data_IF_677518336115
#
_entry.id   IF_677518336115
#
_cell.length_a   1.000
_cell.length_b   1.000
_cell.length_c   1.000
_cell.angle_alpha   90.00
_cell.angle_beta   90.00
_cell.angle_gamma   90.00
#
_symmetry.space_group_name_H-M   'P 1'
#
loop_
_entity.id
_entity.type
_entity.pdbx_description
1 polymer ?
#
# COMPACT_ATOMS: atom_id res chain seq x y z
N UNK A 1 6.35 -20.67 -41.62
CA UNK A 1 5.71 -19.72 -41.03
C UNK A 1 3.83 -19.58 -41.40
N UNK A 2 3.41 -20.47 -41.14
CA UNK A 2 1.80 -20.63 -40.47
C UNK A 2 1.14 -19.64 -40.01
N UNK A 3 0.31 -19.20 -40.99
CA UNK A 3 -0.79 -17.90 -40.01
C UNK A 3 -2.07 -19.18 -39.19
N UNK A 4 -1.56 -18.82 -38.09
CA UNK A 4 -2.83 -19.49 -37.14
C UNK A 4 -4.05 -18.12 -37.22
N UNK A 5 -4.92 -18.92 -38.41
CA UNK A 5 -6.57 -18.64 -38.57
C UNK A 5 -7.32 -19.05 -37.37
N UNK A 6 -8.15 -17.55 -36.37
CA UNK A 6 -8.05 -17.74 -35.31
C UNK A 6 -9.66 -18.21 -35.53
N UNK A 7 -10.84 -19.03 -34.88
CA UNK A 7 -12.17 -19.55 -35.40
C UNK A 7 -12.89 -18.31 -35.31
N UNK A 8 -14.18 -18.36 -36.16
CA UNK A 8 -15.02 -17.10 -36.67
C UNK A 8 -16.17 -17.14 -35.13
N UNK A 9 -15.56 -16.96 -34.04
CA UNK A 9 -16.68 -16.90 -33.48
C UNK A 9 -15.83 -16.38 -31.74
N UNK A 10 -14.35 -15.87 -31.95
CA UNK A 10 -13.80 -15.11 -30.99
C UNK A 10 -13.89 -13.10 -30.28
N UNK A 11 -14.47 -13.28 -31.74
CA UNK A 11 -15.08 -11.31 -31.80
C UNK A 11 -16.33 -10.93 -30.73
N UNK A 12 -17.24 -11.94 -30.67
CA UNK A 12 -18.36 -11.93 -29.72
C UNK A 12 -17.58 -11.69 -28.04
N UNK A 13 -16.75 -12.64 -27.97
CA UNK A 13 -16.34 -12.56 -26.36
C UNK A 13 -15.43 -11.33 -25.86
N UNK A 14 -15.40 -10.19 -26.67
CA UNK A 14 -14.45 -9.39 -26.65
C UNK A 14 -15.64 -7.94 -26.20
N UNK A 15 -16.51 -8.53 -26.55
CA UNK A 15 -17.75 -7.63 -26.03
C UNK A 15 -18.37 -7.52 -24.89
N UNK A 16 -18.53 -8.89 -24.24
CA UNK A 16 -18.70 -8.99 -22.72
C UNK A 16 -17.73 -9.14 -21.76
N UNK A 17 -17.02 -7.92 -21.52
CA UNK A 17 -15.76 -7.51 -20.73
C UNK A 17 -16.02 -5.90 -20.67
N UNK A 18 -16.87 -5.62 -20.33
CA UNK A 18 -17.22 -3.88 -19.90
C UNK A 18 -16.48 -3.73 -18.95
N UNK A 19 -14.87 -3.70 -19.07
CA UNK A 19 -13.77 -3.70 -18.02
C UNK A 19 -13.24 -2.74 -18.05
N UNK A 20 -13.43 -1.66 -17.90
CA UNK A 20 -13.24 -0.39 -16.83
C UNK A 20 -12.72 0.98 -17.52
N UNK A 21 -12.83 1.66 -16.95
CA UNK A 21 -11.70 2.84 -17.20
C UNK A 21 -10.60 3.38 -17.19
N UNK A 22 -9.71 1.86 -18.01
CA UNK A 22 -8.71 1.66 -17.98
C UNK A 22 -8.00 3.04 -18.37
N UNK A 23 -6.64 3.03 -17.41
CA UNK A 23 -5.31 4.07 -17.57
C UNK A 23 -5.39 3.51 -19.23
N UNK A 24 -5.09 2.43 -19.50
CA UNK A 24 -5.14 1.60 -20.76
C UNK A 24 -5.57 2.20 -22.03
N UNK A 25 -7.10 2.69 -21.85
CA UNK A 25 -8.25 2.95 -22.74
C UNK A 25 -7.84 4.39 -23.56
N UNK A 26 -6.66 5.09 -22.32
CA UNK A 26 -6.71 6.62 -22.55
C UNK A 26 -5.28 6.48 -23.15
N UNK A 27 -5.26 7.97 -23.96
CA UNK A 27 -4.00 8.31 -24.57
C UNK A 27 -2.91 8.37 -23.57
N UNK A 28 -2.05 7.40 -23.30
CA UNK A 28 -0.99 7.89 -22.64
C UNK A 28 0.48 8.29 -23.37
N UNK A 29 0.74 8.06 -24.29
CA UNK A 29 1.79 7.84 -25.20
C UNK A 29 1.47 9.12 -26.06
N UNK A 30 2.51 10.70 -25.95
CA UNK A 30 2.42 11.76 -26.11
C UNK A 30 3.61 11.77 -27.05
N UNK A 31 3.79 11.93 -28.13
CA UNK A 31 5.24 12.52 -28.97
C UNK A 31 5.89 13.97 -28.54
N UNK A 32 5.29 14.46 -27.88
CA UNK A 32 5.48 16.12 -27.09
C UNK A 32 4.58 16.12 -25.87
N UNK A 33 5.27 16.28 -24.95
CA UNK A 33 4.48 16.12 -23.49
C UNK A 33 3.64 18.30 -23.52
N UNK A 34 2.49 18.14 -23.47
CA UNK A 34 1.77 19.15 -23.32
C UNK A 34 2.47 20.02 -22.62
N UNK A 35 2.52 21.51 -22.68
CA UNK A 35 2.78 22.15 -21.58
C UNK A 35 1.52 23.08 -20.87
N UNK A 36 0.50 22.72 -21.32
CA UNK A 36 -0.85 22.93 -20.41
C UNK A 36 -0.91 22.05 -19.31
N UNK A 37 -1.08 22.89 -17.82
CA UNK A 37 -1.10 21.79 -16.95
C UNK A 37 -2.76 21.84 -16.52
N UNK A 38 -3.52 21.19 -16.07
CA UNK A 38 -2.99 19.43 -16.20
C UNK A 38 -3.18 19.12 -17.25
N UNK A 39 -2.33 17.95 -17.82
CA UNK A 39 -2.28 16.88 -18.69
C UNK A 39 -3.76 15.81 -18.99
N UNK A 40 -4.60 16.38 -19.77
CA UNK A 40 -5.44 15.43 -20.10
C UNK A 40 -5.18 14.34 -20.62
N UNK A 41 -6.17 12.81 -20.23
CA UNK A 41 -5.90 12.17 -20.67
C UNK A 41 -6.49 11.70 -21.60
N UNK A 42 -7.28 11.74 -23.11
CA UNK A 42 -8.38 11.60 -24.07
C UNK A 42 -8.48 10.08 -23.84
N UNK A 43 -9.71 9.61 -23.89
CA UNK A 43 -10.15 8.41 -24.50
C UNK A 43 -10.40 7.91 -25.34
N UNK A 44 -9.45 6.52 -25.93
CA UNK A 44 -9.12 5.90 -27.43
C UNK A 44 -11.08 5.36 -27.46
N UNK A 45 -11.92 4.84 -27.03
CA UNK A 45 -12.53 4.26 -27.28
C UNK A 45 -13.97 5.00 -27.77
N UNK A 46 -13.89 4.29 -29.07
CA UNK A 46 -15.18 4.82 -30.10
C UNK A 46 -16.26 4.93 -29.39
N UNK A 47 -17.48 6.20 -29.15
CA UNK A 47 -18.93 6.58 -28.59
C UNK A 47 -18.34 6.90 -27.04
N UNK A 48 -17.38 6.91 -26.17
CA UNK A 48 -17.28 6.99 -24.83
C UNK A 48 -17.55 8.23 -24.28
N UNK A 49 -18.26 8.52 -23.89
CA UNK A 49 -18.38 10.06 -23.38
C UNK A 49 -17.59 10.38 -21.87
N UNK A 50 -16.63 10.40 -21.88
CA UNK A 50 -15.56 10.35 -21.08
C UNK A 50 -14.73 11.45 -21.15
N UNK A 51 -14.58 12.62 -20.76
CA UNK A 51 -13.78 13.73 -21.00
C UNK A 51 -11.92 13.41 -20.86
N UNK A 52 -11.80 12.81 -19.92
CA UNK A 52 -10.51 12.45 -19.59
C UNK A 52 -9.86 11.37 -18.53
N UNK A 53 -9.12 10.39 -18.08
CA UNK A 53 -9.01 9.72 -17.12
C UNK A 53 -9.19 10.18 -16.02
N UNK A 54 -9.75 9.29 -15.42
CA UNK A 54 -10.18 10.05 -13.74
C UNK A 54 -9.30 8.62 -12.86
N UNK A 55 -8.61 8.37 -11.99
CA UNK A 55 -8.43 8.10 -11.30
C UNK A 55 -9.41 7.24 -9.99
N UNK A 56 -9.97 6.62 -9.57
CA UNK A 56 -10.97 6.12 -8.54
C UNK A 56 -10.22 5.23 -7.58
N UNK A 57 -9.89 5.47 -6.47
CA UNK A 57 -8.76 4.60 -5.45
C UNK A 57 -9.73 3.55 -5.05
N UNK A 58 -9.11 2.45 -4.35
CA UNK A 58 -9.47 1.08 -4.00
C UNK A 58 -9.29 0.70 -2.86
N UNK A 59 -9.84 0.13 -2.20
CA UNK A 59 -9.91 -0.42 -1.28
C UNK A 59 -9.04 -1.98 -0.73
N UNK A 60 -7.99 -1.66 -0.93
CA UNK A 60 -6.65 -2.79 -1.70
C UNK A 60 -6.76 -3.30 -2.46
N UNK A 61 -8.05 -4.88 -2.71
CA UNK A 61 -8.09 -5.01 -4.06
C UNK A 61 -9.34 -5.02 -4.32
N UNK A 62 -10.11 -4.15 -3.40
CA UNK A 62 -11.58 -4.09 -3.88
C UNK A 62 -12.02 -3.14 -4.38
N UNK A 63 -12.73 -2.69 -5.38
CA UNK A 63 -13.50 -1.75 -5.82
C UNK A 63 -14.34 -0.41 -5.00
N UNK A 64 -14.04 0.23 -4.76
CA UNK A 64 -15.00 1.19 -3.77
C UNK A 64 -16.57 1.58 -4.26
N UNK A 65 -17.51 1.74 -3.30
CA UNK A 65 -18.58 1.77 -3.95
C UNK A 65 -18.92 2.90 -3.20
N UNK A 66 -20.05 3.86 -4.30
CA UNK A 66 -20.57 5.21 -4.15
C UNK A 66 -21.68 5.12 -2.93
N UNK A 67 -21.99 6.18 -2.33
CA UNK A 67 -23.21 6.40 -1.63
C UNK A 67 -24.54 5.40 -1.61
N UNK A 68 -24.93 5.16 -3.14
CA UNK A 68 -25.82 4.77 -3.57
C UNK A 68 -25.43 3.21 -3.44
N UNK A 69 -24.74 2.60 -3.17
CA UNK A 69 -23.58 1.01 -2.51
C UNK A 69 -23.56 0.61 -4.33
N UNK A 70 -23.35 1.42 -5.19
CA UNK A 70 -23.59 0.83 -6.68
C UNK A 70 -21.96 1.07 -6.88
N UNK A 71 -21.31 0.32 -7.86
CA UNK A 71 -19.46 0.36 -8.43
C UNK A 71 -19.18 1.90 -9.56
N UNK A 72 -18.27 1.82 -9.81
CA UNK A 72 -18.05 3.37 -10.85
C UNK A 72 -18.31 2.77 -11.71
N UNK A 73 -18.96 1.90 -12.27
CA UNK A 73 -18.86 0.83 -13.43
C UNK A 73 -20.78 1.01 -13.93
N UNK A 74 -21.58 1.49 -12.83
CA UNK A 74 -22.72 1.83 -13.14
C UNK A 74 -23.29 3.16 -12.80
N UNK A 75 -22.17 3.92 -13.58
CA UNK A 75 -22.44 5.19 -13.39
C UNK A 75 -21.57 5.65 -14.74
N UNK A 76 -22.76 6.75 -14.99
CA UNK A 76 -21.97 7.23 -16.84
C UNK A 76 -20.81 7.80 -16.90
N UNK A 77 -20.12 7.84 -17.92
CA UNK A 77 -18.65 8.31 -17.64
C UNK A 77 -18.58 9.76 -18.48
N UNK A 78 -19.74 10.10 -18.64
CA UNK A 78 -20.17 11.57 -18.55
C UNK A 78 -20.18 12.57 -17.72
N UNK A 79 -19.94 14.24 -17.69
CA UNK A 79 -19.96 14.81 -16.60
C UNK A 79 -21.34 14.92 -15.38
N UNK A 80 -20.55 14.89 -14.32
CA UNK A 80 -21.62 14.40 -13.30
C UNK A 80 -21.56 13.21 -12.99
N UNK A 81 -21.29 12.11 -13.45
CA UNK A 81 -20.76 10.86 -13.09
C UNK A 81 -22.58 10.26 -12.38
N UNK A 82 -23.61 10.17 -13.10
CA UNK A 82 -24.78 9.92 -12.78
C UNK A 82 -24.86 8.67 -12.40
N UNK A 83 -25.92 7.45 -12.03
CA UNK A 83 -25.65 6.36 -11.38
C UNK A 83 -26.84 5.96 -12.82
N UNK A 84 -26.62 4.64 -13.54
CA UNK A 84 -27.14 4.20 -14.41
C UNK A 84 -28.52 3.08 -13.68
N UNK A 85 -28.44 2.59 -12.16
CA UNK A 85 -29.06 1.68 -11.90
C UNK A 85 -29.78 2.47 -10.73
N UNK A 86 -29.98 4.48 -10.39
CA UNK A 86 -30.70 4.47 -9.33
C UNK A 86 -30.76 6.04 -9.65
N UNK A 87 -31.99 6.33 -9.53
CA UNK A 87 -32.47 8.10 -9.83
C UNK A 87 -32.02 8.94 -8.74
N UNK A 88 -31.49 8.56 -7.44
CA UNK A 88 -30.90 9.58 -6.30
C UNK A 88 -29.70 9.57 -6.19
N UNK A 89 -28.89 8.99 -7.36
CA UNK A 89 -27.44 9.39 -7.10
C UNK A 89 -27.39 10.51 -8.22
N UNK A 90 -26.76 11.59 -7.64
CA UNK A 90 -26.67 12.66 -8.17
C UNK A 90 -25.17 13.05 -8.84
N UNK A 91 -24.24 12.17 -8.45
CA UNK A 91 -22.98 11.76 -8.87
C UNK A 91 -22.00 10.37 -8.29
N UNK A 92 -20.49 9.96 -8.80
CA UNK A 92 -19.89 9.31 -7.73
C UNK A 92 -19.60 9.94 -6.94
N UNK A 93 -20.20 9.69 -5.74
CA UNK A 93 -19.25 10.31 -4.21
C UNK A 93 -18.83 8.61 -3.27
N UNK A 94 -18.07 8.11 -3.52
CA UNK A 94 -17.60 6.89 -2.44
C UNK A 94 -17.15 7.75 -1.17
N UNK A 95 -17.54 7.05 0.00
CA UNK A 95 -16.99 7.06 1.76
C UNK A 95 -15.46 6.94 1.85
N UNK A 96 -14.89 6.85 0.68
CA UNK A 96 -13.48 6.43 0.95
C UNK A 96 -12.63 7.79 1.41
N UNK A 97 -11.98 7.58 2.55
CA UNK A 97 -11.34 8.64 2.91
C UNK A 97 -9.67 8.90 2.97
N UNK A 98 -9.32 9.66 1.44
CA UNK A 98 -7.90 9.30 1.76
C UNK A 98 -6.87 10.00 3.37
N UNK A 99 -5.86 9.35 3.20
CA UNK A 99 -4.80 9.49 4.74
C UNK A 99 -4.62 11.35 4.72
N UNK A 100 -4.91 11.82 3.99
CA UNK A 100 -4.91 13.31 4.23
C UNK A 100 -6.47 13.57 5.13
N UNK A 101 -7.42 12.90 5.00
CA UNK A 101 -8.96 12.89 5.66
C UNK A 101 -10.05 13.65 5.04
N UNK A 102 -9.32 13.96 3.77
CA UNK A 102 -10.60 14.21 2.99
C UNK A 102 -11.08 13.35 2.25
N UNK A 103 -12.08 13.42 1.64
CA UNK A 103 -13.01 12.55 0.16
C UNK A 103 -12.34 12.47 -1.00
N UNK A 104 -12.25 11.41 -1.58
CA UNK A 104 -11.93 11.05 -2.66
C UNK A 104 -12.22 12.02 -3.66
N UNK A 105 -13.68 12.70 -3.71
CA UNK A 105 -14.67 13.44 -4.30
C UNK A 105 -13.37 14.63 -4.23
N UNK A 106 -13.02 15.53 -3.60
CA UNK A 106 -12.19 16.68 -2.98
C UNK A 106 -10.95 16.44 -4.51
N UNK A 107 -10.64 15.48 -4.86
CA UNK A 107 -9.12 15.24 -5.35
C UNK A 107 -9.41 15.39 -6.58
N UNK A 108 -8.07 16.21 -7.21
CA UNK A 108 -7.70 15.87 -8.77
C UNK A 108 -6.90 14.92 -9.05
N UNK A 109 -7.42 14.52 -10.22
CA UNK A 109 -6.12 13.30 -10.73
C UNK A 109 -5.72 13.74 -11.91
N UNK A 110 -4.46 14.34 -11.49
CA UNK A 110 -2.57 15.17 -11.72
C UNK A 110 -2.26 13.80 -12.33
N UNK A 111 -1.82 13.99 -13.53
CA UNK A 111 -0.58 13.75 -14.71
C UNK A 111 0.78 14.62 -14.55
N UNK A 112 1.47 13.77 -14.09
CA UNK A 112 2.84 14.60 -14.03
C UNK A 112 4.19 13.59 -14.44
N UNK A 113 4.98 14.50 -15.12
CA UNK A 113 6.66 13.87 -15.58
C UNK A 113 7.74 13.85 -14.47
N UNK A 114 7.86 12.84 -14.86
CA UNK A 114 9.28 12.73 -13.73
C UNK A 114 10.24 13.91 -13.57
N UNK A 115 10.30 14.79 -14.55
CA UNK A 115 11.16 16.15 -14.19
C UNK A 115 10.65 17.04 -13.66
N UNK A 116 9.29 16.93 -13.39
CA UNK A 116 8.39 17.95 -12.88
C UNK A 116 8.35 18.06 -11.60
N UNK A 117 7.65 16.29 -11.20
CA UNK A 117 8.23 15.81 -9.63
C UNK A 117 9.67 16.08 -9.19
N UNK A 118 10.45 15.92 -10.07
CA UNK A 118 11.42 16.53 -8.89
C UNK A 118 11.98 18.07 -9.24
N UNK A 119 11.67 18.96 -10.01
CA UNK A 119 11.61 20.53 -10.39
C UNK A 119 11.19 20.99 -8.96
N UNK A 120 9.83 19.83 -8.22
CA UNK A 120 9.10 20.18 -7.16
C UNK A 120 9.38 19.60 -6.15
N UNK A 121 10.48 18.86 -6.25
CA UNK A 121 11.72 18.50 -5.16
C UNK A 121 10.18 17.61 -4.33
N UNK A 122 9.31 16.75 -5.21
CA UNK A 122 8.89 16.01 -4.91
C UNK A 122 9.49 14.12 -4.76
N UNK A 123 9.00 13.38 -4.13
CA UNK A 123 10.12 11.61 -4.65
C UNK A 123 8.93 11.44 -5.68
N UNK A 124 10.56 10.75 -6.28
CA UNK A 124 10.78 10.05 -7.64
C UNK A 124 10.96 8.38 -7.60
N UNK A 125 10.68 7.33 -8.07
CA UNK A 125 10.89 6.33 -8.30
C UNK A 125 12.44 6.31 -8.80
N UNK A 126 13.08 4.71 -8.56
CA UNK A 126 14.21 5.08 -9.54
C UNK A 126 14.43 4.41 -10.28
N UNK A 127 14.88 4.57 -11.48
CA UNK A 127 14.84 4.24 -12.33
C UNK A 127 15.58 2.50 -12.48
N UNK A 128 14.86 1.62 -12.52
CA UNK A 128 15.20 0.09 -12.04
C UNK A 128 15.73 -0.39 -13.98
N UNK A 129 16.75 -1.26 -14.38
CA UNK A 129 16.53 -1.85 -15.63
C UNK A 129 15.66 -2.86 -16.01
N UNK A 130 15.21 -3.32 -15.25
CA UNK A 130 14.17 -4.36 -15.64
C UNK A 130 12.75 -3.32 -14.06
N UNK A 131 11.75 -4.20 -14.76
CA UNK A 131 10.34 -3.68 -14.02
C UNK A 131 10.51 -4.98 -12.92
N UNK A 132 10.69 -4.25 -12.00
CA UNK A 132 10.46 -5.26 -10.44
C UNK A 132 8.81 -5.22 -10.47
N UNK A 133 8.72 -6.63 -10.44
CA UNK A 133 7.28 -6.86 -10.36
C UNK A 133 6.88 -6.89 -8.37
N UNK A 134 6.18 -5.94 -8.39
CA UNK A 134 5.88 -5.40 -6.77
C UNK A 134 5.60 -6.73 -5.56
N UNK A 135 6.44 -6.57 -4.66
CA UNK A 135 6.36 -7.60 -4.08
C UNK A 135 6.14 -6.68 -2.61
N UNK A 136 6.07 -7.49 -1.44
CA UNK A 136 6.29 -6.18 0.11
C UNK A 136 7.85 -7.05 0.39
N UNK A 137 8.45 -5.95 0.11
CA UNK A 137 10.17 -6.07 0.21
C UNK A 137 10.50 -5.60 1.68
N UNK A 138 9.30 -4.76 2.24
CA UNK A 138 9.36 -4.64 3.64
C UNK A 138 7.87 -3.72 4.15
N UNK A 139 8.17 -3.43 5.32
CA UNK A 139 7.04 -2.44 6.18
C UNK A 139 6.44 -1.19 5.36
N UNK A 140 7.17 -0.59 4.68
CA UNK A 140 7.48 0.84 3.79
C UNK A 140 6.43 0.12 2.74
N UNK A 141 6.57 -1.03 1.87
CA UNK A 141 5.91 -1.69 1.05
C UNK A 141 4.11 -1.77 1.34
N UNK A 142 3.49 -0.86 2.89
CA UNK A 142 2.12 -1.59 2.84
C UNK A 142 1.77 0.32 3.28
N UNK A 143 2.87 0.76 2.57
CA UNK A 143 2.74 2.67 3.02
C UNK A 143 1.85 2.88 1.63
N UNK A 144 0.92 3.92 1.35
CA UNK A 144 0.16 4.02 0.11
C UNK A 144 1.16 5.07 -0.92
N UNK A 145 1.02 4.44 -1.77
CA UNK A 145 1.54 4.90 -3.09
C UNK A 145 2.75 5.66 -2.95
N UNK A 146 2.45 7.32 -2.77
CA UNK A 146 3.83 8.43 -2.75
C UNK A 146 4.52 7.68 -1.59
N UNK A 147 4.26 7.24 -0.44
CA UNK A 147 4.59 7.66 0.31
C UNK A 147 5.65 6.41 0.44
N UNK A 148 5.40 5.18 -0.90
CA UNK A 148 6.62 4.29 -0.93
C UNK A 148 7.98 4.55 -1.57
N UNK A 149 7.67 6.15 -2.68
CA UNK A 149 8.22 6.27 -3.11
C UNK A 149 9.90 7.12 -2.66
N UNK A 150 9.45 7.65 -1.35
CA UNK A 150 11.03 7.47 0.02
C UNK A 150 11.81 6.61 -0.29
N UNK A 151 13.02 7.30 -0.51
CA UNK A 151 14.71 6.38 -0.52
C UNK A 151 14.51 5.77 1.04
N UNK A 152 13.54 6.09 1.78
CA UNK A 152 13.22 5.35 3.67
C UNK A 152 12.41 3.99 3.31
N UNK A 153 12.26 4.04 2.13
CA UNK A 153 11.43 2.17 1.83
C UNK A 153 12.45 1.00 1.25
N UNK A 154 14.13 1.61 0.89
CA UNK A 154 14.98 1.11 0.82
C UNK A 154 15.74 0.87 1.86
N UNK A 155 16.04 1.90 2.36
CA UNK A 155 16.69 1.45 3.61
C UNK A 155 16.09 0.75 4.38
N UNK A 156 16.15 -0.33 4.35
CA UNK A 156 16.08 -1.61 5.79
C UNK A 156 16.62 -0.46 6.71
N UNK A 157 15.45 -1.26 7.58
CA UNK A 157 15.50 -0.60 9.05
C UNK A 157 16.74 -0.97 9.93
N UNK A 158 17.68 -1.43 9.32
CA UNK A 158 18.74 -2.07 9.82
C UNK A 158 19.81 -0.85 10.54
N UNK A 159 19.82 -0.07 9.76
CA UNK A 159 20.97 1.10 10.16
C UNK A 159 20.11 1.89 11.16
N UNK A 160 18.90 2.39 11.56
CA UNK A 160 18.15 2.87 12.30
C UNK A 160 17.91 2.18 13.58
N UNK A 161 17.39 0.90 13.60
CA UNK A 161 17.05 -0.10 14.53
C UNK A 161 18.21 -0.41 15.32
N UNK A 162 19.62 -0.47 14.77
CA UNK A 162 21.00 0.07 15.86
C UNK A 162 20.83 0.61 17.10
N UNK A 163 20.32 1.52 16.58
CA UNK A 163 20.30 2.75 17.80
C UNK A 163 19.35 1.83 19.08
N UNK A 164 17.86 1.70 18.40
CA UNK A 164 17.08 1.15 19.63
C UNK A 164 17.26 -0.21 20.00
N UNK A 165 17.72 -0.82 19.19
CA UNK A 165 18.05 -2.39 19.81
C UNK A 165 18.68 -2.51 20.97
N UNK A 166 19.40 -1.44 22.01
CA UNK A 166 19.85 -1.55 22.68
C UNK A 166 18.64 -1.71 24.16
N UNK A 167 17.58 -1.01 23.66
CA UNK A 167 16.94 -1.30 25.14
C UNK A 167 16.12 -2.77 25.83
N UNK A 168 16.02 -3.14 24.32
CA UNK A 168 15.30 -4.75 24.80
C UNK A 168 16.18 -5.65 25.15
N UNK A 169 17.88 -5.97 24.74
CA UNK A 169 18.64 -6.74 25.06
C UNK A 169 19.20 -6.17 26.60
N UNK A 170 19.10 -4.97 27.16
CA UNK A 170 19.03 -4.66 29.05
C UNK A 170 18.31 -5.45 29.40
N UNK A 171 17.07 -5.09 28.99
CA UNK A 171 15.77 -5.25 30.03
C UNK A 171 15.52 -7.39 29.66
N UNK A 172 16.29 -7.41 29.15
CA UNK A 172 16.25 -9.02 28.64
C UNK A 172 17.37 -9.67 29.98
N UNK A 173 18.94 -9.23 30.21
CA UNK A 173 19.96 -8.93 31.02
C UNK A 173 19.18 -8.85 32.20
N UNK A 174 18.45 -7.85 32.40
CA UNK A 174 18.09 -7.08 34.19
C UNK A 174 17.05 -8.88 34.49
N UNK A 175 15.97 -9.26 34.00
CA UNK A 175 15.25 -10.67 34.19
C UNK A 175 16.43 -11.27 34.40
N UNK A 176 17.10 -11.92 33.48
CA UNK A 176 17.89 -13.04 34.17
C UNK A 176 18.85 -13.06 35.20
N UNK A 177 19.75 -11.59 35.56
CA UNK A 177 20.33 -11.44 36.18
C UNK A 177 19.39 -11.77 37.51
N UNK A 178 18.31 -11.29 38.29
CA UNK A 178 17.16 -11.13 38.92
C UNK A 178 16.72 -12.80 39.38
N UNK A 179 16.55 -13.45 38.18
CA UNK A 179 16.68 -14.86 38.00
C UNK A 179 17.53 -15.65 38.86
N UNK A 180 18.87 -15.54 38.73
CA UNK A 180 20.16 -16.36 38.89
C UNK A 180 20.18 -15.55 40.17
N UNK A 181 20.65 -14.39 40.73
CA UNK A 181 19.90 -13.92 42.36
C UNK A 181 19.03 -14.79 43.65
N UNK A 182 18.16 -14.98 42.74
CA UNK A 182 17.00 -15.90 43.52
C UNK A 182 17.47 -17.38 43.73
N UNK A 183 17.90 -17.46 42.59
CA UNK A 183 18.05 -18.93 42.49
C UNK A 183 19.49 -19.15 43.38
N UNK A 184 20.20 -18.26 43.76
CA UNK A 184 21.85 -17.80 44.48
C UNK A 184 20.98 -18.01 45.97
N UNK A 185 20.12 -17.08 46.37
CA UNK A 185 20.01 -16.94 47.01
C UNK A 185 19.18 -18.37 48.27
N UNK A 186 18.25 -18.96 47.37
CA UNK A 186 18.01 -20.34 47.43
C UNK A 186 19.01 -21.66 47.87
N UNK A 187 19.75 -21.73 47.24
CA UNK A 187 20.89 -22.26 47.17
C UNK A 187 21.97 -22.12 48.22
N UNK A 188 21.92 -20.89 48.91
CA UNK A 188 22.47 -20.93 49.99
C UNK A 188 21.93 -20.69 51.67
N UNK A 189 20.32 -20.40 51.25
CA UNK A 189 19.91 -21.10 52.12
C UNK A 189 18.98 -22.69 52.53
N UNK A 190 19.30 -23.30 51.54
CA UNK A 190 19.18 -24.79 51.97
C UNK A 190 20.51 -24.87 52.16
N UNK A 191 21.58 -24.50 51.68
CA UNK A 191 22.73 -24.90 52.56
C UNK A 191 22.81 -24.54 53.87
N UNK A 192 22.53 -23.33 54.02
CA UNK A 192 22.33 -22.72 55.58
C UNK A 192 21.23 -23.49 56.62
N UNK A 193 20.29 -24.07 56.07
CA UNK A 193 19.72 -25.27 56.59
C UNK A 193 19.91 -26.35 56.88
N UNK A 194 20.76 -26.91 55.75
CA UNK A 194 21.77 -28.43 56.19
C UNK A 194 22.89 -28.36 57.33
N UNK A 195 23.64 -26.74 57.25
CA UNK A 195 24.84 -26.76 58.00
C UNK A 195 24.75 -26.73 59.70
N UNK A 196 23.16 -26.62 59.86
CA UNK A 196 22.66 -26.02 61.27
C UNK A 196 21.47 -27.34 61.78
N UNK A 197 21.98 -28.52 61.54
CA UNK A 197 21.11 -30.24 61.52
C UNK A 197 22.81 -31.06 62.03
N UNK A 198 23.98 -30.88 62.22
CA UNK A 198 24.42 -31.76 62.88
C UNK A 198 25.73 -31.09 63.60
N UNK A 199 25.11 -31.12 64.92
CA UNK A 199 25.87 -30.93 66.40
C UNK A 199 24.95 -31.30 67.54
N UNK A 200 24.66 -32.66 67.73
CA UNK A 200 24.71 -33.38 69.10
C UNK A 200 25.43 -34.80 69.20
N UNK A 201 26.75 -34.71 69.46
CA UNK A 201 27.51 -35.82 70.17
C UNK A 201 27.62 -35.15 71.73
N UNK A 202 26.97 -36.10 72.57
CA UNK A 202 27.58 -35.88 73.98
C UNK A 202 28.47 -37.73 74.04
N UNK A 203 29.35 -37.44 74.87
CA UNK A 203 30.38 -39.07 75.40
C UNK A 203 29.82 -39.38 76.47
N UNK A 204 30.05 -41.11 76.69
CA UNK A 204 30.90 -41.83 77.69
C UNK A 204 29.47 -42.08 78.63
#
# INVERSE_FOLDING_TARGET
MERLTLPPGGVAAVDEYVEYRRYKQHKTDFETIPQQRPISLPCRVPGCQCRAYLYIPLNGTQPIRCRCKHFADQHNAGPGFMCTACSKCSGFHSSFTCACGQPAYTHDTVVETKQERLAQRKPVGQDVPYAAMGGLTGFSSLAEGYMRLDDSGIEGTSSQVSSLRRSEEDDMAFFERRYQERIKLEKAAKQKGKASLSSTAKPS
#
